data_IF_229838797089
#
_entry.id   IF_229838797089
#
_cell.length_a   1.000
_cell.length_b   1.000
_cell.length_c   1.000
_cell.angle_alpha   90.00
_cell.angle_beta   90.00
_cell.angle_gamma   90.00
#
_symmetry.space_group_name_H-M   'P 1'
#
loop_
_entity.id
_entity.type
_entity.pdbx_description
1 polymer ?
#
# COMPACT_ATOMS: atom_id res chain seq x y z
N UNK A 1 -58.87 53.41 35.83
CA UNK A 1 -57.48 53.37 35.81
C UNK A 1 -57.00 51.75 35.93
N UNK A 2 -57.27 51.25 34.48
CA UNK A 2 -57.01 49.89 33.75
C UNK A 2 -55.58 50.34 33.55
N UNK A 3 -54.46 49.96 33.62
CA UNK A 3 -52.92 50.08 32.53
C UNK A 3 -53.05 48.35 32.06
N UNK A 4 -53.24 48.49 30.64
CA UNK A 4 -52.62 47.57 29.62
C UNK A 4 -51.21 47.27 30.00
N UNK A 5 -50.52 46.67 30.07
CA UNK A 5 -48.97 45.90 30.41
C UNK A 5 -49.09 44.90 28.54
N UNK A 6 -49.16 45.40 27.23
CA UNK A 6 -48.76 44.77 26.13
C UNK A 6 -46.85 44.14 26.61
N UNK A 7 -46.73 42.82 26.71
CA UNK A 7 -46.11 42.31 26.67
C UNK A 7 -45.35 42.37 25.29
N UNK A 8 -44.42 42.86 24.66
CA UNK A 8 -43.82 42.82 23.94
C UNK A 8 -42.88 41.32 23.36
N UNK A 9 -43.30 39.99 22.79
CA UNK A 9 -43.23 38.92 23.09
C UNK A 9 -41.41 39.04 21.56
N UNK A 10 -40.10 39.64 22.38
CA UNK A 10 -39.29 39.71 20.99
C UNK A 10 -38.89 38.60 20.59
N UNK A 11 -39.31 37.93 19.25
CA UNK A 11 -38.58 36.56 18.67
C UNK A 11 -36.89 37.19 18.80
N UNK A 12 -36.63 36.35 19.41
CA UNK A 12 -35.16 36.38 19.17
C UNK A 12 -34.68 35.51 18.12
N UNK A 13 -34.50 35.81 16.73
CA UNK A 13 -34.05 35.10 15.78
C UNK A 13 -32.68 34.02 16.24
N UNK A 14 -32.83 33.44 16.64
CA UNK A 14 -31.39 32.29 16.69
C UNK A 14 -30.95 32.23 15.55
N UNK A 15 -29.91 32.89 15.52
CA UNK A 15 -28.99 33.02 14.11
C UNK A 15 -28.77 31.28 14.43
N UNK A 16 -28.99 30.61 13.48
CA UNK A 16 -28.78 29.36 13.48
C UNK A 16 -27.27 29.05 12.62
N UNK A 17 -26.54 28.81 13.12
CA UNK A 17 -25.17 28.85 12.74
C UNK A 17 -25.09 28.16 11.41
N UNK A 18 -24.61 29.32 10.38
CA UNK A 18 -24.93 29.26 9.08
C UNK A 18 -24.30 27.90 8.32
N UNK A 19 -24.08 26.96 7.64
CA UNK A 19 -23.24 25.62 7.60
C UNK A 19 -21.98 26.27 6.39
N UNK A 20 -20.95 26.05 7.41
CA UNK A 20 -19.90 26.39 6.79
C UNK A 20 -19.30 26.10 5.44
N UNK A 21 -19.79 24.81 4.89
CA UNK A 21 -20.15 24.25 3.16
C UNK A 21 -20.94 25.21 2.39
N UNK A 22 -21.84 26.18 2.67
CA UNK A 22 -22.81 27.01 2.08
C UNK A 22 -21.81 28.48 1.86
N UNK A 23 -21.05 28.89 3.20
CA UNK A 23 -19.80 29.71 2.38
C UNK A 23 -18.95 30.08 1.73
N UNK A 24 -18.59 28.86 1.97
CA UNK A 24 -17.24 28.49 0.90
C UNK A 24 -17.54 28.10 -0.67
N UNK A 25 -19.18 27.65 -0.72
CA UNK A 25 -19.61 27.60 -2.54
C UNK A 25 -19.71 29.04 -2.44
N UNK A 26 -20.38 30.04 -1.62
CA UNK A 26 -20.83 31.24 -2.57
C UNK A 26 -19.57 31.90 -2.79
N UNK A 27 -18.67 31.68 -1.69
CA UNK A 27 -17.11 32.50 -2.41
C UNK A 27 -16.72 31.96 -3.27
N UNK A 28 -16.79 30.22 -3.83
CA UNK A 28 -16.26 29.68 -4.85
C UNK A 28 -16.77 31.07 -6.20
N UNK A 29 -18.39 30.84 -5.97
CA UNK A 29 -19.25 31.50 -7.21
C UNK A 29 -18.57 32.61 -7.68
N UNK A 30 -18.33 33.85 -6.38
CA UNK A 30 -18.09 34.73 -6.71
C UNK A 30 -16.34 35.21 -7.10
N UNK A 31 -16.12 34.42 -6.82
CA UNK A 31 -14.68 34.52 -7.46
C UNK A 31 -14.31 34.06 -8.80
N UNK A 32 -15.86 32.73 -8.97
CA UNK A 32 -15.52 32.57 -10.60
C UNK A 32 -16.36 33.85 -11.27
N UNK A 33 -16.99 34.49 -11.05
CA UNK A 33 -17.70 35.57 -11.56
C UNK A 33 -16.68 36.81 -11.33
N UNK A 34 -15.61 36.77 -10.18
CA UNK A 34 -14.83 37.82 -10.44
C UNK A 34 -13.87 37.51 -11.84
N UNK A 35 -13.05 36.46 -11.93
CA UNK A 35 -12.30 35.80 -13.00
C UNK A 35 -12.93 36.12 -14.19
N UNK A 36 -14.22 35.82 -14.56
CA UNK A 36 -14.82 36.47 -15.80
C UNK A 36 -15.25 37.50 -15.94
N UNK A 37 -15.54 38.49 -15.33
CA UNK A 37 -15.28 39.92 -15.15
C UNK A 37 -14.13 40.55 -15.53
N UNK A 38 -12.66 39.92 -15.01
CA UNK A 38 -10.79 40.18 -15.32
C UNK A 38 -10.80 40.19 -16.73
N UNK A 39 -11.06 38.47 -17.16
CA UNK A 39 -11.32 38.67 -18.70
C UNK A 39 -11.76 39.17 -19.10
N UNK A 40 -13.05 39.85 -19.48
CA UNK A 40 -13.73 40.55 -20.12
C UNK A 40 -12.95 41.84 -20.28
N UNK A 41 -12.59 42.58 -19.33
CA UNK A 41 -11.64 43.93 -18.87
C UNK A 41 -10.36 43.36 -19.88
N UNK A 42 -10.07 42.72 -19.56
CA UNK A 42 -8.97 42.03 -20.17
C UNK A 42 -8.55 42.35 -21.68
N UNK A 43 -9.94 41.26 -22.66
CA UNK A 43 -10.14 41.35 -24.16
C UNK A 43 -10.45 42.84 -24.35
N UNK A 44 -11.02 44.00 -23.36
CA UNK A 44 -11.01 45.26 -23.67
C UNK A 44 -10.26 45.89 -24.04
N UNK A 45 -9.13 45.74 -23.08
CA UNK A 45 -7.92 46.55 -23.11
C UNK A 45 -7.29 46.01 -24.38
N UNK A 46 -6.90 44.46 -24.68
CA UNK A 46 -6.50 44.16 -26.09
C UNK A 46 -7.05 45.49 -26.99
N UNK A 47 -8.71 45.28 -27.02
CA UNK A 47 -9.21 45.93 -28.51
C UNK A 47 -9.29 47.24 -28.39
N UNK A 48 -8.82 48.22 -26.90
CA UNK A 48 -8.34 49.32 -27.17
C UNK A 48 -6.68 49.30 -27.50
N UNK A 49 -6.03 48.34 -27.27
CA UNK A 49 -4.46 48.54 -27.46
C UNK A 49 -4.68 48.38 -29.44
N UNK A 50 -5.44 47.92 -30.31
CA UNK A 50 -5.57 47.56 -31.71
C UNK A 50 -6.10 48.97 -31.89
N UNK A 51 -6.63 49.64 -31.61
CA UNK A 51 -6.74 51.57 -32.02
C UNK A 51 -5.52 52.06 -31.64
N UNK A 52 -4.49 51.89 -31.10
CA UNK A 52 -3.39 52.44 -31.28
C UNK A 52 -2.05 51.79 -32.60
N UNK A 53 -2.45 51.15 -33.51
CA UNK A 53 -1.65 50.45 -34.27
C UNK A 53 -1.44 51.62 -35.05
N UNK A 54 -2.57 52.68 -35.76
CA UNK A 54 -2.14 53.79 -36.31
C UNK A 54 -0.71 54.74 -36.41
N UNK A 55 -0.47 54.83 -34.85
CA UNK A 55 0.88 55.61 -35.07
C UNK A 55 1.98 55.27 -34.84
N UNK A 56 2.86 55.49 -35.87
CA UNK A 56 4.10 55.03 -36.37
C UNK A 56 5.09 55.62 -35.26
N UNK A 57 5.28 54.36 -34.45
CA UNK A 57 6.37 54.21 -33.19
C UNK A 57 7.72 54.15 -33.88
N UNK A 58 8.80 54.92 -33.04
CA UNK A 58 10.07 54.66 -33.44
C UNK A 58 10.62 53.13 -32.78
N UNK A 59 9.95 51.85 -32.05
CA UNK A 59 10.37 51.29 -31.50
C UNK A 59 9.53 50.15 -31.42
N UNK A 60 9.13 50.09 -32.82
CA UNK A 60 7.71 49.23 -32.58
C UNK A 60 8.25 47.52 -32.44
N UNK A 61 9.50 47.28 -32.62
CA UNK A 61 10.16 46.28 -32.16
C UNK A 61 9.76 45.46 -30.83
N UNK A 62 10.12 46.54 -29.96
CA UNK A 62 10.46 46.24 -28.55
C UNK A 62 9.39 46.11 -27.98
N UNK A 63 8.03 47.05 -28.31
CA UNK A 63 6.76 47.04 -28.36
C UNK A 63 6.29 45.19 -28.72
N UNK A 64 6.35 44.69 -29.69
CA UNK A 64 5.57 44.02 -29.92
C UNK A 64 6.28 42.92 -29.09
N UNK A 65 7.57 43.00 -29.28
CA UNK A 65 8.27 41.45 -28.37
C UNK A 65 7.79 41.55 -26.85
N UNK A 66 7.18 43.04 -26.64
CA UNK A 66 6.96 42.87 -24.95
C UNK A 66 5.79 42.41 -24.87
N UNK A 67 4.53 42.63 -26.04
CA UNK A 67 3.40 42.11 -25.77
C UNK A 67 3.40 40.33 -25.91
N UNK A 68 4.07 39.94 -27.13
CA UNK A 68 4.68 38.34 -27.15
C UNK A 68 5.02 38.08 -26.26
N UNK A 69 5.75 38.51 -25.42
CA UNK A 69 6.26 38.02 -24.37
C UNK A 69 5.01 37.74 -22.75
N UNK A 70 4.23 38.54 -22.86
CA UNK A 70 3.14 39.57 -21.67
C UNK A 70 2.60 38.11 -22.20
N UNK A 71 1.95 37.87 -23.04
CA UNK A 71 0.94 36.68 -23.98
C UNK A 71 1.17 36.07 -23.50
N UNK A 72 2.58 35.19 -23.84
CA UNK A 72 3.17 33.81 -23.21
C UNK A 72 2.77 33.77 -22.06
N UNK A 73 3.24 34.56 -21.48
CA UNK A 73 3.37 34.26 -19.84
C UNK A 73 2.03 34.13 -18.99
N UNK A 74 1.16 35.12 -19.53
CA UNK A 74 -0.54 35.15 -19.49
C UNK A 74 -0.84 34.10 -19.42
N UNK A 75 -0.72 33.36 -20.52
CA UNK A 75 -1.40 31.99 -21.18
C UNK A 75 -0.45 31.52 -20.49
N UNK A 76 0.24 31.06 -19.85
CA UNK A 76 0.97 29.64 -19.38
C UNK A 76 0.49 29.85 -17.96
N UNK A 77 0.56 30.75 -17.44
CA UNK A 77 0.24 30.83 -16.00
C UNK A 77 -1.38 30.85 -15.79
N UNK A 78 -2.12 31.60 -16.69
CA UNK A 78 -3.80 31.21 -16.60
C UNK A 78 -4.05 29.21 -17.02
N UNK A 79 -3.84 29.42 -17.63
CA UNK A 79 -3.63 27.31 -18.00
C UNK A 79 -3.66 26.72 -16.71
N UNK A 80 -2.06 27.05 -16.33
CA UNK A 80 -1.29 26.18 -15.09
C UNK A 80 -2.34 26.51 -14.00
N UNK A 81 -2.86 27.97 -13.65
CA UNK A 81 -4.06 27.67 -12.26
C UNK A 81 -5.80 27.44 -12.78
N UNK A 82 -5.94 27.52 -13.64
CA UNK A 82 -7.23 26.69 -14.27
C UNK A 82 -7.27 25.24 -14.49
N UNK A 83 -6.34 24.67 -14.90
CA UNK A 83 -5.80 23.30 -14.43
C UNK A 83 -6.04 22.90 -13.05
N UNK A 84 -5.30 23.89 -12.51
CA UNK A 84 -4.95 23.11 -10.84
C UNK A 84 -6.34 23.50 -10.13
N UNK A 85 -6.91 24.72 -10.82
CA UNK A 85 -8.28 24.49 -10.21
C UNK A 85 -9.38 23.50 -10.63
N UNK A 86 -9.42 22.56 -11.85
CA UNK A 86 -10.44 21.97 -12.77
C UNK A 86 -10.25 20.84 -11.51
N UNK A 87 -8.83 20.66 -11.12
CA UNK A 87 -8.73 19.48 -10.31
C UNK A 87 -9.02 19.28 -9.02
N UNK A 88 -8.76 20.59 -8.53
CA UNK A 88 -9.51 20.82 -7.11
C UNK A 88 -11.11 20.54 -7.01
N UNK A 89 -11.67 21.34 -7.94
CA UNK A 89 -12.86 21.37 -7.79
C UNK A 89 -13.50 19.71 -8.47
N UNK A 90 -13.05 19.15 -9.04
CA UNK A 90 -13.22 17.85 -9.45
C UNK A 90 -12.93 17.32 -8.00
N UNK A 91 -11.70 17.09 -7.57
CA UNK A 91 -12.23 16.82 -6.10
C UNK A 91 -13.25 16.71 -5.04
N UNK A 92 -13.52 17.94 -5.09
CA UNK A 92 -14.50 18.90 -4.35
C UNK A 92 -15.84 18.17 -4.16
N UNK A 93 -15.95 18.26 -5.94
CA UNK A 93 -17.07 17.31 -6.54
C UNK A 93 -17.62 15.80 -6.21
N UNK A 94 -16.01 15.43 -6.53
CA UNK A 94 -16.02 13.75 -6.12
C UNK A 94 -16.52 13.33 -4.53
N UNK A 95 -15.70 14.30 -3.42
CA UNK A 95 -16.13 14.23 -1.63
C UNK A 95 -17.63 14.31 -1.80
N UNK A 96 -18.01 15.52 -2.54
CA UNK A 96 -19.30 15.40 -2.31
C UNK A 96 -20.44 14.21 -2.24
N UNK A 97 -20.28 14.01 -3.71
CA UNK A 97 -21.04 12.70 -4.84
C UNK A 97 -21.04 11.58 -4.34
N UNK A 98 -19.89 11.52 -3.67
CA UNK A 98 -19.16 9.91 -2.92
C UNK A 98 -19.73 9.19 -1.64
N UNK A 99 -20.81 8.56 -1.78
CA UNK A 99 -21.04 7.60 -0.36
C UNK A 99 -20.01 7.44 0.32
N UNK A 100 -18.55 7.01 -0.25
CA UNK A 100 -17.19 6.40 0.32
C UNK A 100 -16.88 7.51 1.31
N UNK A 101 -16.78 8.46 1.05
CA UNK A 101 -16.26 9.67 1.90
C UNK A 101 -17.59 10.19 3.02
N UNK A 102 -18.32 9.48 3.28
CA UNK A 102 -19.39 9.50 4.06
C UNK A 102 -19.51 8.01 5.67
N UNK A 103 -18.41 7.18 4.82
CA UNK A 103 -18.39 6.09 5.36
C UNK A 103 -17.38 6.45 7.04
N UNK A 104 -17.41 5.91 8.05
CA UNK A 104 -16.40 6.05 8.56
C UNK A 104 -14.76 5.39 8.72
N UNK A 105 -13.40 5.33 8.59
CA UNK A 105 -12.60 5.32 8.22
C UNK A 105 -12.69 3.52 9.24
N UNK A 106 -13.22 3.78 10.21
CA UNK A 106 -13.07 2.00 10.35
C UNK A 106 -14.34 1.26 9.66
N UNK A 107 -15.41 1.89 9.41
CA UNK A 107 -16.11 0.90 8.48
C UNK A 107 -15.27 0.71 7.11
N UNK A 108 -14.73 1.52 6.39
CA UNK A 108 -13.79 1.62 5.10
C UNK A 108 -12.79 0.45 5.77
N UNK A 109 -12.13 0.28 6.78
CA UNK A 109 -11.12 -0.70 7.13
C UNK A 109 -11.62 -1.96 7.17
N UNK A 110 -12.80 -2.21 7.82
CA UNK A 110 -14.12 -3.25 8.37
C UNK A 110 -13.81 -3.95 6.18
N UNK A 111 -14.50 -3.16 5.27
CA UNK A 111 -14.87 -3.77 4.15
C UNK A 111 -13.56 -4.00 3.19
N UNK A 112 -12.39 -3.20 4.06
CA UNK A 112 -11.22 -3.72 3.21
C UNK A 112 -10.86 -4.97 3.23
N UNK A 113 -10.96 -5.10 4.58
CA UNK A 113 -10.49 -6.35 5.61
C UNK A 113 -10.99 -7.90 4.66
N UNK A 114 -12.41 -7.62 4.22
CA UNK A 114 -13.29 -8.41 3.57
C UNK A 114 -13.01 -8.25 2.60
N UNK A 115 -12.40 -7.40 1.97
CA UNK A 115 -11.78 -7.91 0.27
C UNK A 115 -10.58 -8.39 -0.02
N UNK A 116 -10.04 -8.05 1.37
CA UNK A 116 -8.40 -9.05 1.14
C UNK A 116 -8.88 -10.01 1.62
N UNK A 117 -9.49 -11.12 2.25
CA UNK A 117 -9.36 -12.51 3.07
C UNK A 117 -10.77 -13.14 2.38
N UNK A 118 -12.10 -12.39 2.32
CA UNK A 118 -12.99 -13.52 1.61
C UNK A 118 -13.24 -13.80 0.26
N UNK A 119 -13.12 -14.65 -0.09
CA UNK A 119 -12.93 -15.68 -0.83
C UNK A 119 -14.10 -14.94 -2.30
N UNK A 120 -13.74 -14.22 -3.33
CA UNK A 120 -15.08 -14.01 -4.36
C UNK A 120 -15.84 -15.27 -4.79
N UNK A 121 -17.13 -15.28 -5.77
CA UNK A 121 -17.95 -16.59 -5.64
C UNK A 121 -17.20 -17.46 -6.71
N UNK A 122 -16.45 -16.84 -7.87
CA UNK A 122 -15.72 -17.87 -8.51
C UNK A 122 -14.06 -18.16 -7.72
N UNK A 123 -14.16 -18.06 -6.63
CA UNK A 123 -12.30 -17.65 -6.03
C UNK A 123 -12.62 -19.37 -5.35
N UNK A 124 -11.98 -20.26 -5.43
CA UNK A 124 -11.95 -21.34 -4.54
C UNK A 124 -11.56 -20.82 -2.76
N UNK A 125 -12.30 -21.79 -1.99
CA UNK A 125 -12.14 -21.34 -0.47
C UNK A 125 -10.48 -21.09 -0.11
N UNK A 126 -9.79 -22.69 -0.49
CA UNK A 126 -8.26 -22.50 0.12
C UNK A 126 -7.51 -22.35 -1.31
N UNK A 127 -7.27 -21.49 -1.70
CA UNK A 127 -6.08 -21.14 -2.42
C UNK A 127 -4.93 -21.26 -2.24
N UNK A 128 -3.72 -22.00 -3.26
CA UNK A 128 -2.48 -22.01 -3.03
C UNK A 128 -1.93 -21.02 -2.37
N UNK A 129 -0.65 -20.78 -1.49
CA UNK A 129 0.23 -19.72 -0.55
C UNK A 129 0.39 -18.69 -2.01
N UNK A 130 0.21 -19.02 -3.03
CA UNK A 130 0.95 -18.10 -4.21
C UNK A 130 -0.51 -17.67 -4.36
N UNK A 131 -1.59 -18.31 -4.81
CA UNK A 131 -2.42 -17.30 -5.06
C UNK A 131 -3.15 -16.64 -4.12
N UNK A 132 -3.29 -17.06 -3.10
CA UNK A 132 -3.06 -16.44 -1.69
C UNK A 132 -3.20 -15.32 -1.34
N UNK A 133 -1.44 -14.65 -1.42
CA UNK A 133 -0.51 -13.63 -1.96
C UNK A 133 -0.92 -12.59 -2.95
N UNK A 134 -1.00 -13.28 -4.34
CA UNK A 134 -1.26 -12.83 -5.43
C UNK A 134 -2.73 -12.00 -5.66
N UNK A 135 -4.06 -12.42 -4.56
CA UNK A 135 -4.81 -11.67 -4.75
C UNK A 135 -4.98 -11.13 -3.29
N UNK A 136 -4.47 -11.59 -1.85
CA UNK A 136 -4.39 -10.49 -1.16
C UNK A 136 -3.65 -8.99 -1.49
N UNK A 137 -2.47 -8.83 -2.17
CA UNK A 137 -1.86 -8.14 -2.19
C UNK A 137 -2.43 -7.44 -3.96
N UNK A 138 -2.55 -8.31 -4.29
CA UNK A 138 -3.27 -7.75 -5.65
C UNK A 138 -4.41 -7.01 -5.61
N UNK A 139 -5.45 -7.17 -4.31
CA UNK A 139 -6.43 -6.12 -3.99
C UNK A 139 -6.10 -5.17 -3.24
N UNK A 140 -4.91 -5.50 -2.69
CA UNK A 140 -5.00 -4.43 -1.84
C UNK A 140 -4.71 -3.22 -2.96
N UNK A 141 -3.67 -3.20 -3.49
CA UNK A 141 -2.91 -2.64 -4.59
C UNK A 141 -3.91 -2.31 -5.75
N UNK A 142 -5.07 -2.59 -5.74
CA UNK A 142 -6.42 -2.38 -6.62
C UNK A 142 -7.00 -0.86 -5.94
N UNK A 143 -7.43 -1.41 -4.53
CA UNK A 143 -7.87 -0.68 -3.49
C UNK A 143 -7.18 0.81 -2.92
N UNK A 144 -5.89 0.76 -3.04
CA UNK A 144 -4.72 2.24 -3.02
C UNK A 144 -5.31 2.73 -4.43
N UNK A 145 -5.36 2.63 -5.40
CA UNK A 145 -5.78 2.87 -6.52
C UNK A 145 -6.97 3.68 -7.23
N UNK A 146 -7.80 3.81 -5.52
CA UNK A 146 -9.46 4.07 -5.99
C UNK A 146 -9.27 5.35 -6.25
N UNK A 147 -9.10 6.30 -4.63
CA UNK A 147 -9.25 7.65 -4.58
C UNK A 147 -8.10 7.92 -3.59
N UNK A 148 -7.56 8.62 -3.23
CA UNK A 148 -6.70 9.39 -1.68
C UNK A 148 -7.31 8.93 -0.69
N UNK A 149 -8.58 8.82 -0.14
CA UNK A 149 -9.41 8.41 1.00
C UNK A 149 -8.93 7.26 1.44
N UNK A 150 -9.39 5.77 0.27
CA UNK A 150 -9.00 4.71 0.20
C UNK A 150 -7.63 4.27 0.12
N UNK A 151 -7.07 4.84 -0.34
CA UNK A 151 -5.33 4.90 -0.40
C UNK A 151 -4.75 5.21 1.48
N UNK A 152 -5.36 6.24 1.90
CA UNK A 152 -5.29 6.53 3.00
C UNK A 152 -5.25 5.45 4.23
N UNK A 153 -6.96 4.74 3.80
CA UNK A 153 -6.97 3.87 4.74
C UNK A 153 -6.82 2.75 4.52
N UNK A 154 -6.13 2.37 3.45
CA UNK A 154 -5.65 1.10 3.44
C UNK A 154 -3.88 0.98 3.77
N UNK A 155 -3.29 2.37 3.40
CA UNK A 155 -1.73 2.40 3.77
C UNK A 155 -2.15 2.45 5.75
N UNK A 156 -2.91 2.78 6.41
CA UNK A 156 -2.88 2.86 7.83
C UNK A 156 -3.50 1.43 8.31
N UNK A 157 -4.28 0.40 7.49
CA UNK A 157 -4.38 -0.77 7.46
C UNK A 157 -3.47 -1.78 8.01
N UNK A 158 -3.40 -2.31 9.49
CA UNK A 158 -1.93 -3.00 10.08
C UNK A 158 -1.70 -4.19 9.25
N UNK A 159 -2.43 -5.07 9.18
CA UNK A 159 -2.49 -6.09 9.20
C UNK A 159 -1.89 -6.93 7.78
N UNK A 160 -2.38 -6.24 6.70
CA UNK A 160 -2.33 -6.58 5.52
C UNK A 160 -0.90 -6.35 5.33
N UNK A 161 0.07 -5.78 6.01
CA UNK A 161 1.37 -5.39 5.96
C UNK A 161 2.15 -6.25 6.79
N UNK A 162 1.18 -6.85 7.55
CA UNK A 162 2.28 -7.88 8.49
C UNK A 162 3.01 -8.72 7.76
N UNK A 163 1.91 -9.40 6.91
CA UNK A 163 2.23 -10.06 6.48
C UNK A 163 3.09 -9.78 4.71
N UNK A 164 4.95 -10.44 5.05
CA UNK A 164 6.03 -9.43 3.95
C UNK A 164 5.70 -11.46 2.98
N UNK A 165 5.30 -10.49 1.81
CA UNK A 165 5.58 -11.48 0.56
C UNK A 165 6.99 -11.78 0.29
N UNK A 166 7.37 -13.05 0.07
CA UNK A 166 8.77 -13.03 -0.63
C UNK A 166 8.26 -14.86 -1.90
N UNK A 167 8.92 -14.08 -2.98
CA UNK A 167 9.25 -15.13 -4.08
C UNK A 167 9.46 -14.81 -5.09
N UNK A 168 9.41 -15.75 -6.31
CA UNK A 168 9.94 -15.36 -7.46
C UNK A 168 8.51 -15.63 -8.23
N UNK A 169 7.75 -14.46 -7.86
CA UNK A 169 6.57 -14.06 -8.98
C UNK A 169 6.70 -13.49 -10.33
N UNK A 170 7.55 -14.27 -11.24
CA UNK A 170 7.67 -13.63 -13.03
C UNK A 170 6.46 -13.76 -13.40
N UNK A 171 5.36 -14.59 -13.38
CA UNK A 171 3.91 -14.68 -13.87
C UNK A 171 3.29 -13.70 -13.52
N UNK A 172 3.42 -13.34 -12.15
CA UNK A 172 2.09 -12.33 -11.32
C UNK A 172 2.97 -10.94 -11.27
N UNK A 173 1.71 -9.91 -11.28
CA UNK A 173 2.18 -8.25 -11.20
C UNK A 173 2.43 -8.22 -9.97
N UNK A 174 3.00 -9.08 -8.94
CA UNK A 174 3.36 -9.08 -7.35
C UNK A 174 5.01 -8.98 -7.52
N UNK A 175 5.83 -7.59 -8.40
CA UNK A 175 6.78 -7.19 -8.58
C UNK A 175 7.92 -7.67 -6.74
N UNK A 176 8.94 -7.48 -6.71
CA UNK A 176 9.74 -6.96 -5.44
C UNK A 176 9.61 -5.57 -5.10
N UNK A 177 8.44 -4.92 -5.46
CA UNK A 177 8.50 -3.42 -4.95
C UNK A 177 7.17 -3.70 -3.85
N UNK A 178 6.28 -5.00 -4.05
CA UNK A 178 5.34 -5.60 -3.11
C UNK A 178 6.24 -6.15 -1.81
N UNK A 179 7.87 -7.06 -1.69
CA UNK A 179 8.35 -7.03 -0.25
C UNK A 179 8.73 -5.67 0.38
N UNK A 180 9.35 -4.56 -0.72
CA UNK A 180 9.97 -3.77 -0.16
C UNK A 180 8.99 -2.50 0.28
N UNK A 181 8.26 -2.59 -0.07
CA UNK A 181 6.32 -1.89 0.37
C UNK A 181 6.20 -1.91 1.62
N UNK A 182 5.83 -3.74 1.45
CA UNK A 182 5.22 -4.23 2.63
C UNK A 182 6.44 -3.98 3.95
N UNK A 183 8.09 -4.16 3.93
CA UNK A 183 8.63 -4.35 4.49
C UNK A 183 8.85 -2.42 5.01
N UNK A 184 9.17 -1.02 4.19
CA UNK A 184 8.90 -0.01 4.57
C UNK A 184 7.81 0.49 4.81
N UNK A 185 6.45 -0.19 4.81
CA UNK A 185 5.37 -0.10 5.55
C UNK A 185 5.01 -0.61 6.97
N UNK A 186 6.10 -1.73 6.91
CA UNK A 186 6.02 -2.26 8.63
C UNK A 186 7.17 -1.53 9.55
N UNK A 187 8.24 -0.70 8.56
CA UNK A 187 9.05 -0.13 9.33
C UNK A 187 9.02 1.23 10.01
N UNK A 188 7.55 1.50 9.19
CA UNK A 188 7.14 3.35 9.33
C UNK A 188 6.08 3.08 10.79
N UNK A 189 6.59 2.11 11.11
CA UNK A 189 5.38 1.53 12.71
C UNK A 189 6.27 1.60 13.60
N UNK A 190 7.27 2.26 14.03
CA UNK A 190 8.56 2.32 14.66
C UNK A 190 8.17 2.07 16.19
N UNK A 191 7.01 1.62 16.85
CA UNK A 191 6.97 1.63 18.10
C UNK A 191 6.17 0.30 18.77
N UNK A 192 6.11 -0.85 17.96
CA UNK A 192 5.50 -2.65 18.68
C UNK A 192 6.04 -3.38 17.82
N UNK A 193 6.37 -4.05 19.13
CA UNK A 193 6.62 -5.66 19.51
C UNK A 193 5.68 -6.54 18.74
N UNK A 194 5.27 -5.79 16.90
CA UNK A 194 4.88 -7.06 16.38
C UNK A 194 5.19 -8.08 15.59
N UNK A 195 4.42 -8.66 15.11
CA UNK A 195 4.37 -9.82 14.43
C UNK A 195 4.19 -9.72 13.18
N UNK A 196 5.50 -9.47 12.59
CA UNK A 196 5.77 -10.00 11.08
C UNK A 196 5.29 -11.35 10.82
N UNK A 197 5.27 -11.50 9.75
CA UNK A 197 4.53 -12.97 9.31
C UNK A 197 5.54 -13.48 7.70
N UNK A 198 6.50 -13.86 7.67
CA UNK A 198 6.88 -14.02 6.35
C UNK A 198 6.16 -15.48 5.78
N UNK A 199 5.67 -15.07 4.24
CA UNK A 199 4.96 -15.61 3.38
C UNK A 199 5.94 -15.78 2.14
N UNK A 200 6.68 -17.02 2.01
CA UNK A 200 7.58 -17.41 0.96
C UNK A 200 7.36 -18.59 -0.41
N UNK A 201 7.37 -17.93 -1.24
CA UNK A 201 6.81 -18.95 -2.18
C UNK A 201 8.36 -18.80 -3.40
N UNK A 202 8.78 -19.74 -3.17
CA UNK A 202 10.47 -20.15 -3.98
C UNK A 202 9.77 -20.90 -5.20
N UNK A 203 10.55 -20.41 -6.60
CA UNK A 203 11.06 -21.49 -7.95
C UNK A 203 12.20 -21.91 -7.65
N UNK A 204 11.98 -22.77 -8.97
CA UNK A 204 13.69 -23.14 -9.10
C UNK A 204 14.21 -22.05 -9.36
N UNK A 205 14.09 -21.42 -10.16
CA UNK A 205 15.05 -20.17 -10.62
C UNK A 205 15.20 -18.58 -9.76
N UNK A 206 14.23 -18.99 -8.59
CA UNK A 206 14.36 -18.04 -7.08
C UNK A 206 16.11 -17.73 -6.96
N UNK A 207 16.39 -16.63 -7.37
CA UNK A 207 17.30 -16.10 -6.64
C UNK A 207 16.90 -15.79 -5.22
N UNK A 208 17.85 -16.24 -4.64
CA UNK A 208 17.66 -15.85 -3.28
C UNK A 208 16.98 -14.26 -2.87
N UNK A 209 15.48 -14.22 -2.10
CA UNK A 209 15.11 -12.63 -2.41
C UNK A 209 15.96 -11.77 -1.80
N UNK A 210 16.79 -11.41 -2.25
CA UNK A 210 17.85 -9.93 -1.37
C UNK A 210 16.67 -9.24 0.07
N UNK A 211 16.31 -9.63 0.86
CA UNK A 211 16.57 -8.34 1.75
C UNK A 211 17.95 -7.91 1.76
N UNK A 212 17.69 -6.55 1.37
CA UNK A 212 18.85 -5.57 1.14
C UNK A 212 20.39 -5.98 2.06
N UNK A 213 20.98 -5.27 2.14
CA UNK A 213 22.17 -4.99 3.44
C UNK A 213 21.38 -4.68 4.67
N UNK A 214 20.06 -4.31 5.27
CA UNK A 214 19.34 -3.74 6.38
C UNK A 214 19.35 -4.99 7.24
N UNK A 215 19.39 -4.83 8.07
CA UNK A 215 18.68 -5.65 9.68
C UNK A 215 17.64 -6.13 8.85
N UNK A 216 17.65 -7.62 8.87
CA UNK A 216 16.56 -8.29 8.24
C UNK A 216 15.17 -8.23 10.00
N UNK A 217 13.90 -7.68 9.24
CA UNK A 217 12.89 -7.88 10.75
C UNK A 217 12.79 -8.90 11.19
N UNK A 218 12.45 -9.09 12.44
CA UNK A 218 12.38 -10.68 13.21
C UNK A 218 10.74 -10.75 12.69
N UNK A 219 10.82 -12.37 12.73
CA UNK A 219 9.52 -12.62 11.93
C UNK A 219 9.20 -13.71 13.08
N UNK A 220 7.18 -13.57 13.55
CA UNK A 220 7.08 -14.04 14.38
C UNK A 220 6.79 -15.71 13.41
N UNK A 221 6.36 -15.49 13.15
CA UNK A 221 5.94 -17.11 11.66
C UNK A 221 6.70 -16.83 10.40
N UNK A 222 7.20 -17.84 10.08
CA UNK A 222 7.81 -18.60 8.13
C UNK A 222 6.71 -19.34 7.93
N UNK A 223 6.01 -19.00 6.72
CA UNK A 223 5.58 -20.39 5.80
C UNK A 223 6.30 -20.10 4.74
N UNK A 224 6.85 -21.39 3.99
CA UNK A 224 7.35 -21.50 2.74
C UNK A 224 6.57 -22.50 1.97
N UNK A 225 6.45 -22.07 0.75
CA UNK A 225 6.12 -22.74 -0.02
C UNK A 225 6.67 -22.83 -1.48
N UNK A 226 7.20 -24.60 -1.57
CA UNK A 226 8.20 -24.12 -2.73
C UNK A 226 8.15 -25.67 -3.40
N UNK A 227 8.86 -25.59 -4.81
CA UNK A 227 8.55 -26.69 -6.02
C UNK A 227 9.47 -27.64 -5.09
N UNK A 228 9.44 -29.00 -5.50
CA UNK A 228 10.06 -29.93 -5.43
C UNK A 228 11.37 -30.29 -6.40
N UNK A 229 12.58 -30.21 -6.02
CA UNK A 229 13.65 -30.03 -6.47
C UNK A 229 14.72 -28.66 -6.80
N UNK A 230 15.89 -28.40 -6.83
CA UNK A 230 16.37 -28.50 -5.14
C UNK A 230 15.99 -27.34 -4.56
N UNK A 231 14.77 -27.66 -3.62
CA UNK A 231 14.37 -26.57 -2.70
C UNK A 231 15.04 -25.96 -1.07
N UNK A 232 15.69 -27.57 -1.16
CA UNK A 232 16.51 -27.11 -0.13
C UNK A 232 17.75 -26.17 0.55
N UNK A 233 18.36 -25.95 -0.34
CA UNK A 233 19.36 -25.06 -0.54
C UNK A 233 18.71 -23.28 -0.28
N UNK A 234 17.52 -23.30 -0.93
CA UNK A 234 16.73 -22.00 -1.34
C UNK A 234 16.12 -21.32 0.36
N UNK A 235 15.10 -22.48 0.62
CA UNK A 235 14.48 -23.02 2.04
C UNK A 235 15.62 -21.89 2.91
N UNK A 236 17.13 -22.74 2.75
CA UNK A 236 18.14 -23.29 3.92
C UNK A 236 18.60 -21.79 3.50
N UNK A 237 19.02 -20.88 2.64
CA UNK A 237 19.73 -19.87 2.78
C UNK A 237 18.16 -18.44 3.00
N UNK A 238 17.26 -18.66 2.57
CA UNK A 238 16.14 -18.05 2.95
C UNK A 238 16.04 -17.72 4.82
N UNK A 239 15.84 -18.83 5.44
CA UNK A 239 15.98 -18.97 6.90
C UNK A 239 17.19 -18.30 7.80
N UNK A 240 18.14 -18.62 6.42
CA UNK A 240 19.48 -18.09 7.44
C UNK A 240 19.68 -16.92 7.85
N UNK A 241 19.05 -16.03 6.66
CA UNK A 241 18.77 -14.53 7.11
C UNK A 241 18.60 -13.97 8.13
N UNK A 242 17.20 -14.29 8.58
CA UNK A 242 16.59 -13.91 9.78
C UNK A 242 16.87 -14.31 10.77
N UNK A 243 17.35 -15.72 10.69
CA UNK A 243 18.44 -16.47 11.69
C UNK A 243 19.93 -15.71 12.29
N UNK A 244 20.71 -15.01 11.02
CA UNK A 244 22.15 -14.04 11.16
C UNK A 244 21.34 -12.88 11.80
N UNK A 245 20.18 -12.01 11.63
CA UNK A 245 19.63 -11.14 12.60
C UNK A 245 19.30 -11.44 14.04
N UNK A 246 20.32 -10.22 14.82
CA UNK A 246 20.13 -10.02 16.43
C UNK A 246 19.88 -10.74 17.29
N UNK A 247 20.23 -11.95 17.83
CA UNK A 247 19.37 -12.62 19.15
C UNK A 247 18.76 -12.03 20.23
N UNK A 248 18.01 -12.41 21.09
CA UNK A 248 17.26 -13.31 20.67
C UNK A 248 16.60 -13.51 19.52
N UNK A 249 16.46 -14.59 18.80
CA UNK A 249 15.18 -14.87 17.62
C UNK A 249 14.23 -15.46 18.60
N UNK A 250 12.99 -14.94 18.65
CA UNK A 250 11.58 -15.87 19.46
C UNK A 250 10.52 -15.57 17.79
N UNK A 251 10.84 -16.98 17.47
CA UNK A 251 9.66 -17.10 16.21
C UNK A 251 9.01 -18.55 16.39
N UNK A 252 7.57 -18.53 16.83
CA UNK A 252 6.52 -18.69 17.20
C UNK A 252 5.83 -20.01 16.12
N UNK A 253 6.39 -20.03 15.11
CA UNK A 253 5.71 -20.54 13.78
C UNK A 253 6.34 -21.12 12.81
N UNK A 254 6.33 -22.59 12.19
CA UNK A 254 7.24 -22.54 11.03
C UNK A 254 6.42 -23.87 10.46
N UNK A 255 6.16 -22.93 8.86
CA UNK A 255 5.26 -24.15 8.26
C UNK A 255 6.28 -24.36 6.56
N UNK A 256 6.31 -25.25 6.19
CA UNK A 256 7.54 -25.65 5.23
C UNK A 256 6.50 -27.06 4.21
N UNK A 257 6.59 -26.12 3.15
CA UNK A 257 5.51 -27.45 1.84
C UNK A 257 6.34 -27.48 1.05
N UNK A 258 6.73 -28.87 0.73
CA UNK A 258 7.50 -29.00 -0.89
C UNK A 258 6.47 -29.44 -1.64
N UNK A 259 6.08 -28.86 -2.86
CA UNK A 259 5.17 -30.19 -3.86
C UNK A 259 5.68 -29.77 -4.93
N UNK A 260 5.13 -31.66 -5.41
CA UNK A 260 5.74 -31.41 -7.59
C UNK A 260 4.43 -30.79 -8.45
N UNK A 261 5.53 -30.45 -8.89
CA UNK A 261 4.95 -29.71 -10.45
C UNK A 261 3.69 -31.30 -10.68
N UNK A 262 2.47 -31.05 -11.38
CA UNK A 262 2.31 -32.12 -12.04
C UNK A 262 2.81 -32.58 -13.22
N UNK A 263 3.87 -31.89 -14.11
CA UNK A 263 4.36 -32.22 -15.20
C UNK A 263 5.48 -33.04 -15.26
N UNK A 264 5.92 -32.92 -13.55
CA UNK A 264 7.50 -33.23 -13.42
C UNK A 264 7.47 -34.64 -12.56
N UNK A 265 7.01 -35.99 -13.39
CA UNK A 265 6.86 -37.02 -12.45
C UNK A 265 8.34 -38.05 -13.22
N UNK A 266 8.87 -37.60 -13.82
CA UNK A 266 10.26 -37.76 -13.19
C UNK A 266 10.79 -38.37 -12.29
N UNK A 267 11.76 -39.79 -12.19
CA UNK A 267 12.21 -40.18 -10.96
C UNK A 267 13.25 -39.64 -9.96
N UNK A 268 12.80 -38.41 -9.80
CA UNK A 268 13.68 -37.34 -8.67
C UNK A 268 14.26 -38.18 -7.82
N UNK A 269 15.54 -38.18 -8.18
CA UNK A 269 16.47 -38.52 -6.93
C UNK A 269 17.01 -37.70 -6.04
N UNK A 270 16.33 -38.13 -5.02
CA UNK A 270 16.81 -37.23 -3.43
C UNK A 270 17.99 -37.57 -2.96
N UNK A 271 19.26 -37.17 -3.65
CA UNK A 271 20.63 -37.56 -2.46
C UNK A 271 20.12 -37.73 -0.75
N UNK A 272 20.59 -38.95 -0.59
CA UNK A 272 20.67 -39.02 0.48
C UNK A 272 21.06 -37.80 1.72
N UNK A 273 21.95 -36.98 1.72
CA UNK A 273 22.46 -36.01 2.19
C UNK A 273 21.92 -34.65 2.00
N UNK A 274 20.42 -34.76 1.32
CA UNK A 274 19.75 -33.28 1.29
C UNK A 274 19.07 -33.07 2.47
N UNK A 275 19.12 -32.53 3.30
CA UNK A 275 18.24 -32.32 4.37
C UNK A 275 18.52 -30.62 4.54
N UNK A 276 17.08 -30.03 5.22
CA UNK A 276 17.05 -28.52 5.66
C UNK A 276 18.44 -28.23 6.62
N UNK A 277 18.56 -27.71 6.29
CA UNK A 277 20.39 -26.78 7.08
C UNK A 277 21.90 -27.43 6.32
N UNK A 278 21.52 -28.18 5.48
CA UNK A 278 22.94 -28.69 5.40
C UNK A 278 23.85 -27.56 4.42
N UNK A 279 22.90 -26.70 3.78
CA UNK A 279 23.57 -25.65 3.01
C UNK A 279 23.53 -24.82 4.01
N UNK A 280 23.39 -24.05 4.96
CA UNK A 280 23.78 -23.02 5.91
C UNK A 280 25.35 -23.52 6.48
N UNK A 281 25.59 -22.49 7.17
CA UNK A 281 26.84 -22.32 7.80
C UNK A 281 26.60 -23.05 9.02
N UNK A 282 28.01 -23.27 9.80
CA UNK A 282 27.89 -24.11 11.36
C UNK A 282 26.52 -23.18 12.35
N UNK A 283 27.13 -21.91 12.35
CA UNK A 283 26.58 -21.18 13.13
C UNK A 283 24.91 -20.94 13.07
N UNK A 284 25.05 -20.11 11.48
CA UNK A 284 23.42 -19.79 11.14
C UNK A 284 22.52 -21.73 11.60
N UNK A 285 22.85 -22.80 11.54
CA UNK A 285 22.55 -24.00 11.56
C UNK A 285 22.62 -24.35 13.05
N UNK A 286 23.48 -24.21 13.67
CA UNK A 286 23.24 -23.91 15.28
C UNK A 286 22.00 -23.25 15.91
N UNK A 287 21.99 -22.15 15.36
CA UNK A 287 20.49 -21.41 15.65
C UNK A 287 19.03 -21.58 14.85
N UNK A 288 19.24 -22.01 14.06
CA UNK A 288 18.32 -23.02 13.19
C UNK A 288 18.00 -24.01 13.95
N UNK A 289 18.23 -25.09 14.70
CA UNK A 289 17.93 -25.90 15.95
C UNK A 289 17.67 -25.43 17.17
N UNK A 290 18.20 -24.44 17.44
CA UNK A 290 17.82 -24.21 18.38
C UNK A 290 16.47 -23.06 18.80
N UNK A 291 16.06 -22.72 17.46
CA UNK A 291 14.47 -22.22 17.16
C UNK A 291 13.89 -23.10 17.11
N UNK A 292 14.19 -24.15 16.94
CA UNK A 292 12.97 -25.53 17.43
C UNK A 292 12.53 -25.22 18.75
N UNK A 293 13.29 -24.65 19.60
CA UNK A 293 12.92 -24.75 21.57
C UNK A 293 11.63 -23.25 21.41
N UNK A 294 11.75 -22.66 20.19
CA UNK A 294 10.72 -21.09 20.38
C UNK A 294 9.56 -21.62 20.19
N UNK A 295 9.59 -22.50 18.85
CA UNK A 295 8.33 -22.92 18.23
C UNK A 295 7.39 -23.31 18.78
N UNK A 296 6.00 -22.93 18.98
CA UNK A 296 4.46 -23.54 19.33
C UNK A 296 3.62 -24.38 18.26
N UNK A 297 4.28 -24.03 17.18
CA UNK A 297 3.32 -24.12 15.90
C UNK A 297 4.33 -25.21 14.83
N UNK A 298 4.67 -25.96 14.43
CA UNK A 298 5.48 -26.62 12.93
C UNK A 298 4.81 -27.71 12.32
N UNK A 299 5.10 -27.33 10.95
CA UNK A 299 4.24 -27.71 9.72
C UNK A 299 5.09 -28.22 8.77
N UNK A 300 5.46 -29.11 8.46
CA UNK A 300 5.79 -29.73 7.28
C UNK A 300 5.27 -31.07 6.36
N UNK A 301 5.69 -30.75 4.99
CA UNK A 301 5.45 -31.36 4.26
C UNK A 301 6.07 -31.83 3.02
N UNK A 302 6.73 -33.03 2.82
CA UNK A 302 7.35 -33.42 1.80
C UNK A 302 8.83 -32.54 1.97
N UNK A 303 9.29 -32.17 3.24
CA UNK A 303 10.71 -31.71 3.93
C UNK A 303 11.52 -33.01 4.73
N UNK A 304 12.39 -33.13 4.07
CA UNK A 304 13.54 -33.69 4.93
C UNK A 304 14.47 -32.94 6.11
N UNK A 305 14.20 -33.40 7.64
CA UNK A 305 15.04 -32.78 8.39
C UNK A 305 15.86 -33.95 9.51
N UNK A 306 17.12 -33.58 9.62
CA UNK A 306 17.74 -34.66 10.37
C UNK A 306 17.20 -34.55 11.76
N UNK A 307 16.12 -35.23 11.82
CA UNK A 307 15.68 -35.35 13.81
C UNK A 307 16.47 -35.43 14.74
N UNK A 308 17.89 -35.76 14.66
CA UNK A 308 18.76 -36.28 15.46
C UNK A 308 19.27 -35.25 16.38
N UNK A 309 19.13 -34.65 15.68
CA UNK A 309 19.46 -32.97 16.61
C UNK A 309 18.77 -32.19 17.45
N UNK A 310 17.20 -32.56 16.93
CA UNK A 310 16.43 -31.30 17.58
C UNK A 310 15.44 -31.58 18.38
N UNK A 311 15.76 -31.21 20.00
CA UNK A 311 15.39 -31.02 20.64
C UNK A 311 14.20 -29.65 20.67
N UNK A 312 12.55 -30.44 20.89
CA UNK A 312 11.44 -29.58 21.14
C UNK A 312 11.57 -29.20 22.72
N UNK A 313 10.95 -27.94 22.88
CA UNK A 313 10.28 -27.49 23.66
C UNK A 313 8.96 -27.99 24.25
N UNK A 314 8.17 -27.81 25.39
CA UNK A 314 7.09 -27.92 26.30
C UNK A 314 6.61 -26.91 25.18
N UNK A 315 6.68 -25.93 24.73
CA UNK A 315 6.17 -25.11 24.07
C UNK A 315 5.44 -25.17 22.93
N UNK A 316 5.84 -26.33 21.72
CA UNK A 316 5.09 -27.07 20.77
C UNK A 316 3.78 -27.83 21.06
N UNK A 317 3.16 -26.85 20.77
CA UNK A 317 1.49 -27.36 20.70
C UNK A 317 0.99 -28.01 19.56
N UNK A 318 1.70 -28.26 18.43
CA UNK A 318 1.16 -28.49 17.34
C UNK A 318 2.48 -29.27 16.29
N UNK A 319 2.07 -30.05 15.60
CA UNK A 319 2.60 -30.96 15.38
C UNK A 319 2.38 -31.60 13.53
N UNK A 320 2.85 -30.90 12.58
CA UNK A 320 2.28 -32.04 11.13
C UNK A 320 3.25 -32.39 10.63
N UNK A 321 3.30 -33.63 9.96
CA UNK A 321 4.01 -34.19 9.18
C UNK A 321 3.62 -34.30 7.84
#
# INVERSE_FOLDING_TARGET
PHNSHQNSCRTEIMNQPRNPSTSALIEWEDASQKLATALSAYLQACLFLDTFSGTRYPDTNKTVSSIDHSLDNLHSKLFQELSQSRIVLAQVRNKISSRAYLLPNEILAQIFMDVFYVPGPNEGPFPSMRDGLNRIFGRLHSLLGVCTTWRNVGVALKDPWSVIPVGDIESSRLRPKATSLALQRSHDWVSGNRCLHLAAVLSKQSAAPFFGKEVAPQFSSINIETQFEPSTASISHLLARPLDSQPPFVMSELSIHQFQAPQEFALVFIPDNDYLGFHMTTEAYKRFISMFNSLSILRLRSTNIDWSEITFSDKLVTIHL
#
